data_IF_189523971005
#
_entry.id   IF_189523971005
#
_cell.length_a   1.000
_cell.length_b   1.000
_cell.length_c   1.000
_cell.angle_alpha   90.00
_cell.angle_beta   90.00
_cell.angle_gamma   90.00
#
_symmetry.space_group_name_H-M   'P 1'
#
loop_
_entity.id
_entity.type
_entity.pdbx_description
1 polymer ?
#
# COMPACT_ATOMS: atom_id res chain seq x y z
N UNK A 1 -1.07 14.18 24.89
CA UNK A 1 -1.26 13.60 23.48
C UNK A 1 -1.57 12.20 24.37
N UNK A 2 -2.99 11.72 24.07
CA UNK A 2 -3.43 10.27 24.22
C UNK A 2 -4.19 9.58 22.74
N UNK A 3 -3.98 8.49 23.05
CA UNK A 3 -4.56 7.53 21.97
C UNK A 3 -6.00 7.07 22.44
N UNK A 4 -6.95 7.19 21.47
CA UNK A 4 -8.42 6.45 21.78
C UNK A 4 -8.31 5.49 20.56
N UNK A 5 -8.64 3.84 20.96
CA UNK A 5 -8.74 3.34 19.85
C UNK A 5 -10.47 2.82 20.04
N UNK A 6 -10.55 2.49 19.10
CA UNK A 6 -11.89 1.74 18.65
C UNK A 6 -11.93 0.45 17.55
N UNK A 7 -12.95 -0.08 17.56
CA UNK A 7 -13.41 -1.12 16.21
C UNK A 7 -14.66 -0.53 15.26
N UNK A 8 -14.77 1.00 16.30
CA UNK A 8 -16.05 1.31 14.69
C UNK A 8 -15.70 2.63 14.41
N UNK A 9 -15.82 1.95 12.84
CA UNK A 9 -15.39 2.45 11.68
C UNK A 9 -15.74 4.17 11.75
N UNK A 10 -16.68 4.52 11.83
CA UNK A 10 -17.62 5.51 12.03
C UNK A 10 -17.22 6.32 13.04
N UNK A 11 -17.09 5.93 14.25
CA UNK A 11 -16.60 6.88 15.57
C UNK A 11 -14.41 7.02 14.99
N UNK A 12 -14.16 6.37 14.60
CA UNK A 12 -13.03 6.86 14.12
C UNK A 12 -12.93 7.58 12.55
N UNK A 13 -14.20 7.16 12.06
CA UNK A 13 -13.99 8.41 10.35
C UNK A 13 -14.51 9.61 11.05
N UNK A 14 -15.41 9.85 11.92
CA UNK A 14 -15.99 10.71 12.97
C UNK A 14 -14.49 12.14 13.41
N UNK A 15 -13.75 11.24 14.08
CA UNK A 15 -12.72 11.83 14.67
C UNK A 15 -11.59 12.29 13.74
N UNK A 16 -10.82 11.42 12.76
CA UNK A 16 -9.80 10.88 11.69
C UNK A 16 -9.78 11.30 10.69
N UNK A 17 -10.90 11.28 10.30
CA UNK A 17 -10.79 11.42 8.79
C UNK A 17 -10.54 12.71 8.24
N UNK A 18 -11.26 14.22 8.45
CA UNK A 18 -10.45 15.57 8.38
C UNK A 18 -8.65 15.44 8.52
N UNK A 19 -8.19 14.58 9.75
CA UNK A 19 -7.04 14.64 9.92
C UNK A 19 -5.91 13.90 8.52
N UNK A 20 -6.78 12.80 8.08
CA UNK A 20 -6.32 11.81 7.11
C UNK A 20 -6.23 13.00 5.79
N UNK A 21 -7.23 13.46 5.39
CA UNK A 21 -7.55 14.24 4.23
C UNK A 21 -6.61 15.24 4.20
N UNK A 22 -5.88 16.24 5.55
CA UNK A 22 -5.14 17.11 5.60
C UNK A 22 -3.42 17.14 3.72
N UNK A 23 -2.90 15.45 4.00
CA UNK A 23 -2.18 15.05 3.17
C UNK A 23 -2.76 13.27 2.86
N UNK A 24 -3.47 13.09 2.08
CA UNK A 24 -3.75 12.09 1.14
C UNK A 24 -2.92 11.56 0.75
N UNK A 25 -1.35 11.96 0.26
CA UNK A 25 -0.36 11.09 -0.22
C UNK A 25 0.07 10.32 1.24
N UNK A 26 0.51 11.41 2.30
CA UNK A 26 1.14 10.24 3.77
C UNK A 26 0.12 9.44 3.97
N UNK A 27 -1.43 9.94 3.82
CA UNK A 27 -2.65 8.74 4.55
C UNK A 27 -2.59 7.84 3.42
N UNK A 28 -1.61 7.67 2.31
CA UNK A 28 -2.57 6.91 1.44
C UNK A 28 -3.02 5.26 2.03
N UNK A 29 -2.19 4.91 3.14
CA UNK A 29 -2.76 3.27 3.51
C UNK A 29 -3.85 3.20 4.05
N UNK A 30 -4.12 4.56 5.28
CA UNK A 30 -5.06 4.53 5.92
C UNK A 30 -6.73 4.93 5.26
N UNK A 31 -6.28 5.78 4.39
CA UNK A 31 -7.32 6.42 3.54
C UNK A 31 -8.00 5.33 2.97
N UNK A 32 -7.13 4.42 2.43
CA UNK A 32 -7.05 2.91 1.74
C UNK A 32 -8.05 2.12 2.48
N UNK A 33 -7.52 1.74 3.51
CA UNK A 33 -8.50 1.10 4.48
C UNK A 33 -9.62 1.19 4.95
N UNK A 34 -9.73 2.95 5.49
CA UNK A 34 -11.06 3.20 5.86
C UNK A 34 -11.91 3.21 4.58
N UNK A 35 -11.83 3.62 3.56
CA UNK A 35 -12.78 3.32 2.64
C UNK A 35 -13.34 1.90 2.10
N UNK A 36 -11.82 0.72 2.15
CA UNK A 36 -12.13 -0.25 2.50
C UNK A 36 -13.29 -1.05 3.71
N UNK A 37 -12.81 -0.55 4.24
CA UNK A 37 -13.91 -1.02 6.08
C UNK A 37 -15.35 -0.59 5.46
N UNK A 38 -15.63 0.60 5.31
CA UNK A 38 -16.49 1.47 4.74
C UNK A 38 -17.60 0.13 3.36
N UNK A 39 -17.12 0.08 1.92
CA UNK A 39 -17.30 -1.16 1.65
C UNK A 39 -17.54 -2.12 1.84
N UNK A 40 -17.44 -2.88 3.06
CA UNK A 40 -17.62 -3.85 4.00
C UNK A 40 -16.19 -5.22 3.45
N UNK A 41 -15.11 -4.41 3.32
CA UNK A 41 -14.06 -5.44 3.07
C UNK A 41 -12.88 -5.08 4.52
N UNK A 42 -12.23 -5.74 4.68
CA UNK A 42 -11.03 -5.57 5.96
C UNK A 42 -12.18 -5.51 7.53
N UNK A 43 -13.41 -6.29 7.48
CA UNK A 43 -13.88 -6.08 8.65
C UNK A 43 -13.83 -7.00 9.98
N UNK A 44 -13.50 -8.03 9.87
CA UNK A 44 -12.85 -8.66 10.70
C UNK A 44 -11.61 -7.43 11.86
N UNK A 45 -11.75 -7.59 12.93
CA UNK A 45 -11.28 -7.44 13.96
C UNK A 45 -10.41 -5.94 13.54
N UNK A 46 -11.26 -4.75 13.06
CA UNK A 46 -10.29 -3.75 12.68
C UNK A 46 -9.61 -2.98 14.01
N UNK A 47 -8.64 -2.91 14.45
CA UNK A 47 -8.35 -1.69 15.34
C UNK A 47 -7.81 -0.31 14.71
N UNK A 48 -8.58 0.77 14.93
CA UNK A 48 -8.60 2.33 14.55
C UNK A 48 -7.99 2.33 15.63
N UNK A 49 -7.22 3.80 15.47
CA UNK A 49 -6.63 4.61 16.45
C UNK A 49 -6.57 6.28 15.81
N UNK A 50 -6.78 7.10 16.98
CA UNK A 50 -6.45 8.39 16.68
C UNK A 50 -5.69 8.89 18.07
N UNK A 51 -5.15 9.50 17.64
CA UNK A 51 -4.08 10.69 18.77
C UNK A 51 -4.44 11.67 18.62
N UNK A 52 -5.16 12.65 19.92
CA UNK A 52 -5.31 13.55 20.26
C UNK A 52 -4.84 14.48 21.36
N UNK A 53 -4.14 15.78 20.90
CA UNK A 53 -3.43 16.92 21.80
C UNK A 53 -4.05 18.13 21.48
N UNK A 54 -4.61 18.09 23.05
CA UNK A 54 -5.28 19.29 22.90
C UNK A 54 -6.85 19.27 22.56
N UNK A 55 -7.34 18.87 22.60
CA UNK A 55 -8.52 18.43 21.80
C UNK A 55 -8.21 18.39 20.07
N UNK A 56 -7.24 18.53 19.55
CA UNK A 56 -6.59 18.53 18.48
C UNK A 56 -6.36 16.61 17.70
N UNK A 57 -7.03 16.33 17.07
CA UNK A 57 -6.02 15.09 16.13
C UNK A 57 -5.18 15.67 15.63
N UNK A 58 -4.16 14.73 16.05
CA UNK A 58 -2.63 15.05 15.15
C UNK A 58 -1.96 13.75 14.88
N UNK A 59 -3.10 12.62 14.86
CA UNK A 59 -2.64 11.28 14.31
C UNK A 59 -3.48 10.40 14.34
N UNK A 60 -3.20 9.11 13.44
CA UNK A 60 -3.92 8.22 13.36
C UNK A 60 -3.05 6.79 12.85
N UNK A 61 -3.71 5.53 13.32
CA UNK A 61 -3.28 4.41 13.04
C UNK A 61 -4.16 3.33 12.60
N UNK A 62 -4.45 2.46 11.96
CA UNK A 62 -4.71 1.43 11.72
C UNK A 62 -4.21 0.13 11.65
N UNK A 63 -5.07 -1.25 12.17
CA UNK A 63 -4.62 -2.82 11.37
C UNK A 63 -6.05 -3.22 11.10
N UNK A 64 -5.64 -3.90 10.30
CA UNK A 64 -6.46 -4.85 9.16
C UNK A 64 -6.01 -6.28 9.23
N UNK A 65 -6.62 -6.95 10.07
CA UNK A 65 -5.75 -8.66 10.02
C UNK A 65 -6.13 -9.03 9.00
N UNK A 66 -4.67 -9.56 8.55
CA UNK A 66 -3.39 -10.00 8.94
C UNK A 66 -2.39 -8.86 8.82
N UNK A 67 -2.64 -7.56 8.38
CA UNK A 67 -2.42 -6.68 7.83
C UNK A 67 -1.24 -6.18 8.99
N UNK A 68 0.01 -5.47 8.79
CA UNK A 68 0.80 -4.70 9.74
C UNK A 68 -0.16 -3.32 10.17
N UNK A 69 0.19 -3.04 11.69
CA UNK A 69 -0.43 -1.92 12.16
C UNK A 69 0.26 -0.30 11.53
N UNK A 70 -0.79 -0.08 10.65
CA UNK A 70 -0.03 1.02 10.12
C UNK A 70 -0.14 2.56 10.89
N UNK A 71 0.67 3.17 11.05
CA UNK A 71 1.02 4.33 11.79
C UNK A 71 0.85 5.49 10.52
N UNK A 72 0.55 6.45 11.09
CA UNK A 72 0.87 7.86 10.52
C UNK A 72 1.89 8.52 10.81
N UNK A 73 2.07 10.21 9.98
CA UNK A 73 2.91 10.64 10.57
C UNK A 73 2.90 11.50 11.77
N UNK A 74 3.13 11.08 12.78
CA UNK A 74 2.56 11.19 14.08
C UNK A 74 4.14 11.75 15.00
N UNK A 75 3.85 12.21 16.24
CA UNK A 75 5.23 12.95 17.66
C UNK A 75 5.45 11.68 17.37
N UNK A 76 7.05 11.11 18.21
CA UNK A 76 7.36 10.37 18.31
C UNK A 76 7.35 9.81 19.65
N UNK A 77 6.90 11.11 20.99
CA UNK A 77 6.70 10.84 22.34
C UNK A 77 5.77 9.83 22.32
N UNK A 78 4.59 10.45 21.21
CA UNK A 78 3.69 9.10 21.54
C UNK A 78 3.22 8.00 21.08
N UNK A 79 4.31 7.13 20.20
CA UNK A 79 4.53 5.57 20.46
C UNK A 79 5.02 5.12 22.12
N UNK A 80 5.65 5.78 22.44
CA UNK A 80 5.77 4.94 23.74
C UNK A 80 4.59 4.48 24.48
N UNK A 81 3.65 5.69 24.28
CA UNK A 81 1.98 5.38 25.09
C UNK A 81 1.02 4.25 24.43
N UNK A 82 1.52 4.34 23.05
CA UNK A 82 0.68 3.54 22.23
C UNK A 82 0.99 1.96 22.50
N UNK A 83 2.05 2.23 22.68
CA UNK A 83 3.17 0.29 22.55
C UNK A 83 2.44 -0.15 23.82
N UNK A 84 2.59 0.77 24.96
CA UNK A 84 1.99 0.15 26.51
C UNK A 84 0.42 -0.12 26.21
N UNK A 85 -0.58 1.13 25.82
CA UNK A 85 -1.73 0.44 25.92
C UNK A 85 -1.77 -0.51 24.99
N UNK A 86 -1.57 -0.64 23.83
CA UNK A 86 -1.77 -2.06 22.91
C UNK A 86 -1.10 -3.35 24.24
N UNK A 87 -0.16 -3.07 24.81
CA UNK A 87 0.50 -4.67 25.64
C UNK A 87 -0.59 -5.00 26.70
N UNK A 88 -1.16 -3.77 27.66
CA UNK A 88 -1.75 -3.97 28.48
C UNK A 88 -3.03 -4.28 27.99
N UNK A 89 -3.51 -4.16 26.83
CA UNK A 89 -5.22 -4.37 26.65
C UNK A 89 -4.40 -5.81 25.44
N UNK A 90 -3.73 -6.66 25.43
CA UNK A 90 -3.41 -8.16 24.97
C UNK A 90 -3.67 -7.95 23.31
N UNK A 91 -3.20 -6.73 23.05
CA UNK A 91 -3.37 -6.33 21.26
C UNK A 91 -2.50 -7.05 20.80
N UNK A 92 -2.44 -8.40 19.76
CA UNK A 92 -1.60 -9.13 18.80
C UNK A 92 -0.93 -8.63 17.98
N UNK A 93 0.32 -7.21 17.66
CA UNK A 93 0.76 -6.78 16.63
C UNK A 93 1.96 -7.56 16.10
N UNK A 94 1.40 -8.89 15.26
CA UNK A 94 2.88 -8.97 14.68
C UNK A 94 3.56 -8.24 13.62
N UNK A 95 3.37 -7.38 13.46
CA UNK A 95 4.56 -6.56 12.73
C UNK A 95 3.42 -4.50 12.95
N UNK A 96 4.79 -3.74 12.29
CA UNK A 96 4.19 -1.90 12.42
C UNK A 96 4.84 -1.63 10.93
N UNK A 97 4.05 -0.86 10.31
CA UNK A 97 4.57 -0.16 8.85
C UNK A 97 3.78 1.29 9.16
N UNK A 98 4.68 2.36 8.88
CA UNK A 98 4.68 3.67 8.51
C UNK A 98 6.10 4.26 8.38
N UNK A 99 6.28 5.64 8.55
CA UNK A 99 7.32 6.35 7.92
C UNK A 99 8.48 5.84 8.79
N UNK A 100 9.08 5.85 8.34
CA UNK A 100 10.54 5.19 9.05
C UNK A 100 11.11 5.13 10.16
N UNK A 101 11.20 6.58 10.50
CA UNK A 101 11.67 7.13 12.11
C UNK A 101 10.26 6.82 12.41
N UNK A 102 9.00 6.77 13.14
CA UNK A 102 7.56 6.40 13.30
C UNK A 102 7.45 5.13 13.45
N UNK A 103 8.16 4.01 12.53
CA UNK A 103 7.95 2.50 12.83
C UNK A 103 8.86 2.25 13.73
N UNK A 104 9.97 2.66 13.26
CA UNK A 104 11.43 2.71 14.18
C UNK A 104 11.31 2.88 15.71
N UNK A 105 10.52 3.90 16.45
CA UNK A 105 9.88 5.00 17.67
C UNK A 105 9.09 3.60 17.91
N UNK A 106 8.08 3.15 17.19
CA UNK A 106 7.34 2.09 17.84
C UNK A 106 8.04 0.75 18.21
N UNK A 107 8.50 0.17 17.28
CA UNK A 107 9.68 -1.06 17.08
C UNK A 107 10.68 -0.86 18.53
N UNK A 108 10.81 0.39 19.20
CA UNK A 108 11.89 0.35 19.99
C UNK A 108 11.30 0.18 21.14
N UNK A 109 9.80 0.58 21.61
CA UNK A 109 8.26 0.80 22.89
C UNK A 109 8.28 -0.95 22.72
N UNK A 110 8.18 -1.40 21.38
CA UNK A 110 7.74 -3.18 21.86
C UNK A 110 7.88 -3.90 22.07
N UNK A 111 7.66 -5.00 22.83
CA UNK A 111 8.21 -5.79 23.97
C UNK A 111 8.57 -7.08 23.44
N UNK A 112 7.91 -7.47 21.83
CA UNK A 112 8.66 -8.43 21.18
C UNK A 112 10.11 -8.15 20.16
N UNK A 113 10.78 -9.17 20.21
CA UNK A 113 11.92 -8.47 18.96
C UNK A 113 11.51 -8.75 17.59
N UNK A 114 12.37 -7.86 17.26
CA UNK A 114 12.39 -7.53 15.67
C UNK A 114 12.76 -8.75 15.07
N UNK A 115 11.91 -9.33 13.68
CA UNK A 115 12.16 -10.76 13.13
C UNK A 115 12.83 -9.86 11.90
N UNK A 116 11.91 -9.32 10.84
CA UNK A 116 12.26 -8.90 9.90
C UNK A 116 11.82 -7.11 10.00
N UNK A 117 12.74 -6.65 8.85
CA UNK A 117 12.36 -5.45 8.20
C UNK A 117 12.42 -5.13 6.75
N UNK A 118 11.42 -4.55 6.65
CA UNK A 118 11.21 -4.52 5.01
C UNK A 118 11.21 -3.06 4.97
N UNK A 119 11.93 -2.04 3.92
CA UNK A 119 12.32 -0.47 3.97
C UNK A 119 12.13 -0.37 2.11
N UNK A 120 10.78 0.69 2.36
CA UNK A 120 10.45 1.00 1.11
C UNK A 120 10.40 2.35 0.89
N UNK A 121 10.05 3.34 -0.05
CA UNK A 121 9.92 4.36 -0.61
C UNK A 121 8.70 4.52 -0.98
N UNK A 122 8.19 5.45 -0.84
CA UNK A 122 6.84 6.43 -1.33
C UNK A 122 7.26 7.11 -2.93
N UNK A 123 6.70 6.94 -3.28
CA UNK A 123 6.82 7.68 -4.51
C UNK A 123 5.72 8.48 -5.21
N UNK A 124 5.45 9.64 -5.47
CA UNK A 124 4.60 10.72 -5.79
C UNK A 124 4.87 10.92 -7.59
N UNK A 125 3.98 10.47 -8.70
CA UNK A 125 4.00 10.74 -10.20
C UNK A 125 3.82 12.30 -10.19
N UNK A 126 5.22 12.90 -10.78
CA UNK A 126 5.56 14.65 -11.22
C UNK A 126 4.72 14.05 -12.87
N UNK A 127 4.95 14.72 -13.50
CA UNK A 127 4.94 14.51 -15.37
C UNK A 127 4.88 13.08 -15.78
N UNK A 128 3.94 12.28 -16.39
CA UNK A 128 4.55 11.15 -16.86
C UNK A 128 4.94 11.12 -17.97
N UNK A 129 5.72 10.08 -18.08
CA UNK A 129 6.71 10.19 -19.40
C UNK A 129 6.77 8.70 -19.71
N UNK A 130 6.43 8.32 -21.12
CA UNK A 130 6.16 7.06 -21.60
C UNK A 130 7.74 6.63 -21.86
N UNK A 131 7.39 5.52 -21.91
CA UNK A 131 8.73 4.64 -21.97
C UNK A 131 8.50 3.99 -23.15
N UNK A 132 9.35 3.36 -23.76
CA UNK A 132 9.36 2.18 -24.92
C UNK A 132 9.55 0.84 -24.45
N UNK A 133 8.26 0.07 -25.28
CA UNK A 133 7.99 -1.65 -25.23
C UNK A 133 7.36 -1.95 -26.10
N UNK A 134 7.30 -2.60 -27.07
CA UNK A 134 6.54 -3.51 -27.60
C UNK A 134 5.16 -3.70 -26.95
N UNK A 135 4.01 -3.76 -27.89
CA UNK A 135 2.68 -4.43 -27.38
C UNK A 135 2.28 -3.34 -27.00
N UNK A 136 1.14 -2.98 -25.94
CA UNK A 136 0.14 -2.06 -25.95
C UNK A 136 -1.19 -2.97 -24.52
N UNK A 137 -1.21 -2.08 -23.83
CA UNK A 137 -1.91 -2.04 -22.04
C UNK A 137 -3.37 -2.27 -22.79
N UNK A 138 -4.03 -2.91 -21.62
CA UNK A 138 -5.61 -3.92 -21.74
C UNK A 138 -5.59 -3.87 -20.30
N UNK A 139 -7.16 -3.40 -20.02
CA UNK A 139 -7.47 -3.61 -18.74
C UNK A 139 -8.17 -5.24 -18.91
N UNK A 140 -7.62 -5.52 -17.47
CA UNK A 140 -7.99 -7.70 -17.30
C UNK A 140 -9.39 -7.90 -17.18
N UNK A 141 -9.98 -8.72 -17.89
CA UNK A 141 -11.46 -9.07 -17.96
C UNK A 141 -11.33 -10.37 -17.07
N UNK A 142 -12.35 -11.06 -17.09
CA UNK A 142 -12.77 -12.16 -16.61
C UNK A 142 -12.17 -13.33 -16.65
N UNK A 143 -12.04 -13.50 -18.36
CA UNK A 143 -11.27 -14.85 -18.85
C UNK A 143 -9.69 -14.23 -18.32
N UNK A 144 -8.76 -13.28 -17.64
CA UNK A 144 -7.86 -13.64 -17.93
C UNK A 144 -7.53 -13.83 -16.02
N UNK A 145 -8.49 -13.77 -15.16
CA UNK A 145 -7.90 -14.88 -14.18
C UNK A 145 -7.25 -15.35 -13.60
N UNK A 146 -7.07 -16.71 -14.69
CA UNK A 146 -6.09 -17.96 -14.52
C UNK A 146 -5.09 -17.19 -14.43
N UNK A 147 -4.45 -16.24 -15.43
CA UNK A 147 -3.09 -15.34 -15.37
C UNK A 147 -2.55 -14.28 -14.46
N UNK A 148 -3.99 -13.95 -14.09
CA UNK A 148 -4.09 -12.65 -12.98
C UNK A 148 -3.39 -13.20 -11.57
N UNK A 149 -4.19 -14.55 -11.06
CA UNK A 149 -3.69 -15.39 -10.73
C UNK A 149 -2.26 -15.96 -10.96
N UNK A 150 -1.95 -16.36 -11.42
CA UNK A 150 -0.51 -17.02 -11.43
C UNK A 150 0.74 -15.88 -11.58
N UNK A 151 0.34 -14.97 -12.37
CA UNK A 151 1.01 -13.76 -11.95
C UNK A 151 1.19 -13.01 -10.24
N UNK A 152 -0.16 -13.10 -9.47
CA UNK A 152 0.05 -12.83 -8.27
C UNK A 152 0.77 -13.59 -6.95
N UNK A 153 0.85 -14.98 -7.22
CA UNK A 153 1.48 -15.87 -6.79
C UNK A 153 2.79 -16.08 -6.78
N UNK A 154 3.36 -16.03 -8.52
CA UNK A 154 4.95 -15.91 -8.72
C UNK A 154 5.30 -14.34 -8.20
N UNK A 155 4.57 -13.13 -8.35
CA UNK A 155 4.75 -11.81 -7.17
C UNK A 155 4.83 -12.42 -5.95
N UNK A 156 4.38 -13.33 -5.42
CA UNK A 156 3.96 -13.57 -3.72
C UNK A 156 5.47 -14.58 -3.37
N UNK A 157 5.91 -15.33 -4.18
CA UNK A 157 6.81 -15.62 -3.78
C UNK A 157 7.97 -15.21 -4.29
N UNK A 158 8.08 -14.54 -5.50
CA UNK A 158 9.96 -13.35 -5.48
C UNK A 158 9.68 -12.41 -4.10
N UNK A 159 8.64 -11.79 -3.97
CA UNK A 159 8.95 -10.60 -2.80
C UNK A 159 8.52 -10.96 -1.21
N UNK A 160 9.10 -12.55 -1.62
CA UNK A 160 8.86 -12.98 0.21
C UNK A 160 7.69 -12.10 0.87
N UNK A 161 6.75 -12.30 0.14
CA UNK A 161 5.89 -11.45 1.02
C UNK A 161 4.99 -13.22 1.87
N UNK A 162 4.83 -12.77 3.22
CA UNK A 162 4.47 -13.86 3.93
C UNK A 162 3.27 -14.65 3.80
N UNK A 163 2.07 -13.69 2.55
CA UNK A 163 1.00 -14.28 1.90
C UNK A 163 1.22 -15.36 1.62
N UNK A 164 0.74 -16.69 2.41
CA UNK A 164 0.79 -18.31 2.14
C UNK A 164 -0.55 -18.33 1.56
N UNK A 165 -1.59 -17.19 1.70
CA UNK A 165 -3.13 -17.39 1.57
C UNK A 165 -3.02 -17.18 -0.42
N UNK A 166 -3.87 -18.21 -0.53
CA UNK A 166 -4.29 -18.29 -1.89
C UNK A 166 -4.92 -16.68 -2.38
N UNK A 167 -4.39 -16.14 -3.74
CA UNK A 167 -4.33 -14.70 -4.18
C UNK A 167 -5.51 -14.82 -5.23
N UNK A 168 -6.65 -15.79 -5.17
CA UNK A 168 -7.74 -16.07 -6.48
C UNK A 168 -8.60 -15.38 -6.03
N UNK A 169 -9.24 -14.77 -4.49
CA UNK A 169 -9.85 -14.18 -4.28
C UNK A 169 -9.96 -12.51 -4.42
N UNK A 170 -8.70 -12.41 -4.16
CA UNK A 170 -8.10 -11.19 -4.67
C UNK A 170 -8.19 -10.54 -5.79
N UNK A 171 -7.28 -11.96 -6.56
CA UNK A 171 -7.41 -11.57 -8.29
C UNK A 171 -8.84 -11.16 -8.75
N UNK A 172 -9.49 -12.10 -8.39
CA UNK A 172 -11.12 -12.05 -8.80
C UNK A 172 -11.75 -10.87 -8.44
N UNK A 173 -11.27 -10.06 -7.29
CA UNK A 173 -12.16 -8.91 -6.80
C UNK A 173 -11.50 -7.87 -8.01
N UNK A 174 -10.68 -7.75 -7.92
CA UNK A 174 -9.80 -6.41 -8.56
C UNK A 174 -9.98 -6.64 -9.88
N UNK A 175 -10.05 -7.75 -11.01
CA UNK A 175 -10.42 -7.85 -12.07
C UNK A 175 -11.83 -7.44 -12.41
N UNK A 176 -12.62 -7.86 -11.58
CA UNK A 176 -14.45 -7.54 -11.77
C UNK A 176 -14.17 -5.55 -11.38
N UNK A 177 -13.32 -5.02 -10.46
CA UNK A 177 -13.19 -3.69 -10.27
C UNK A 177 -12.76 -2.92 -11.75
N UNK A 178 -11.91 -3.74 -12.25
CA UNK A 178 -11.05 -3.23 -13.45
C UNK A 178 -10.10 -2.47 -13.30
N UNK A 179 -9.35 -2.54 -12.01
CA UNK A 179 -8.04 -2.75 -10.87
C UNK A 179 -7.01 -2.94 -11.35
N UNK A 180 -6.88 -3.86 -12.43
CA UNK A 180 -5.50 -4.38 -12.91
C UNK A 180 -5.53 -4.25 -14.70
N UNK A 181 -4.27 -3.91 -15.26
CA UNK A 181 -3.71 -3.78 -16.57
C UNK A 181 -3.10 -4.69 -16.74
N UNK A 182 -2.64 -5.18 -17.37
CA UNK A 182 -2.30 -6.23 -17.98
C UNK A 182 -1.33 -5.20 -19.48
N UNK A 183 -0.07 -5.48 -19.19
CA UNK A 183 0.64 -5.41 -21.13
C UNK A 183 0.73 -7.04 -21.65
N UNK A 184 0.53 -6.47 -23.19
CA UNK A 184 0.46 -7.60 -24.34
C UNK A 184 1.46 -7.66 -25.20
N UNK A 185 2.01 -8.51 -25.45
CA UNK A 185 2.99 -8.21 -26.26
C UNK A 185 2.71 -9.75 -27.39
N UNK A 186 2.38 -9.61 -28.66
CA UNK A 186 1.74 -10.36 -29.80
C UNK A 186 0.53 -11.34 -28.95
N UNK A 187 0.12 -10.64 -28.16
CA UNK A 187 -1.67 -11.19 -27.39
C UNK A 187 -1.46 -12.02 -26.65
N UNK A 188 0.52 -12.05 -25.87
CA UNK A 188 0.58 -13.03 -24.28
C UNK A 188 0.35 -11.99 -23.71
N UNK A 189 -0.24 -11.90 -22.34
CA UNK A 189 0.41 -10.67 -21.15
C UNK A 189 1.43 -11.34 -20.62
N UNK A 190 2.33 -10.24 -20.57
CA UNK A 190 3.62 -10.46 -20.27
C UNK A 190 4.17 -9.33 -18.86
N UNK A 191 2.91 -8.52 -18.48
CA UNK A 191 3.94 -7.85 -17.15
C UNK A 191 1.85 -7.45 -16.55
N UNK A 192 1.48 -7.46 -15.88
CA UNK A 192 0.60 -6.93 -15.12
C UNK A 192 0.84 -5.69 -14.19
N UNK A 193 0.26 -4.56 -14.00
CA UNK A 193 -0.08 -3.64 -12.96
C UNK A 193 -1.47 -3.71 -12.25
N UNK A 194 -1.61 -3.33 -11.04
CA UNK A 194 -2.84 -2.84 -10.44
C UNK A 194 -2.49 -1.43 -9.79
N UNK A 195 -4.03 -0.91 -9.95
CA UNK A 195 -4.86 0.15 -10.01
C UNK A 195 -5.64 0.46 -9.19
N UNK A 196 -5.61 0.85 -8.01
CA UNK A 196 -6.30 1.23 -6.75
C UNK A 196 -7.82 2.54 -7.26
N UNK A 197 -8.62 1.99 -7.05
CA UNK A 197 -9.65 3.39 -7.59
C UNK A 197 -9.35 5.00 -6.74
N UNK A 198 -9.29 6.17 -7.51
CA UNK A 198 -9.28 6.98 -6.77
C UNK A 198 -9.69 6.92 -5.36
N UNK A 199 -9.25 7.55 -4.30
CA UNK A 199 -9.77 7.84 -2.69
C UNK A 199 -8.99 8.89 -2.80
N UNK A 200 -9.66 10.24 -2.54
CA UNK A 200 -9.50 11.53 -1.90
C UNK A 200 -8.14 12.55 -3.08
N UNK A 201 -8.77 12.37 -4.27
CA UNK A 201 -7.75 12.49 -5.41
C UNK A 201 -6.59 11.34 -4.78
N UNK A 202 -6.14 10.46 -4.61
CA UNK A 202 -4.89 9.86 -4.71
C UNK A 202 -5.42 8.18 -5.02
N UNK A 203 -4.65 7.72 -5.98
CA UNK A 203 -4.49 6.15 -6.76
C UNK A 203 -3.05 5.57 -6.41
N UNK A 204 -2.98 4.45 -5.73
CA UNK A 204 -2.00 3.54 -5.86
C UNK A 204 -1.65 2.67 -6.96
N UNK A 205 -0.63 2.33 -7.44
CA UNK A 205 -0.31 1.47 -8.71
C UNK A 205 0.55 0.46 -7.51
N UNK A 206 0.16 -1.13 -7.78
CA UNK A 206 0.63 -1.88 -7.21
C UNK A 206 -0.49 -3.01 -7.02
N UNK A 207 0.60 -4.36 -7.06
CA UNK A 207 2.11 -5.02 -7.33
C UNK A 207 1.93 -4.57 -8.90
N UNK A 208 3.05 -4.44 -9.05
CA UNK A 208 3.82 -4.85 -10.81
C UNK A 208 4.63 -6.00 -10.88
N UNK A 209 4.57 -6.65 -11.74
CA UNK A 209 4.97 -7.85 -12.05
C UNK A 209 5.12 -8.36 -13.62
N UNK A 210 6.19 -8.47 -13.49
CA UNK A 210 7.06 -8.99 -14.82
C UNK A 210 7.57 -10.36 -14.74
N UNK A 211 7.35 -11.23 -15.23
CA UNK A 211 7.88 -12.91 -15.44
C UNK A 211 9.38 -12.72 -15.34
N UNK A 212 10.34 -12.96 -14.73
CA UNK A 212 12.09 -13.40 -14.74
C UNK A 212 12.18 -13.45 -16.31
N UNK A 213 11.96 -14.47 -16.70
CA UNK A 213 12.38 -14.67 -18.57
C UNK A 213 12.25 -13.41 -19.36
N UNK A 214 10.83 -12.53 -18.68
CA UNK A 214 10.56 -11.39 -19.77
C UNK A 214 11.23 -9.92 -19.01
N UNK A 215 12.38 -9.92 -18.17
CA UNK A 215 12.62 -9.00 -17.51
C UNK A 215 13.61 -8.41 -18.57
N UNK A 216 13.79 -7.11 -18.50
CA UNK A 216 15.28 -6.66 -19.53
C UNK A 216 14.21 -5.58 -20.80
N UNK A 217 13.12 -6.22 -20.81
CA UNK A 217 12.31 -5.30 -22.01
C UNK A 217 11.26 -4.57 -22.00
N UNK A 218 11.44 -3.87 -20.85
CA UNK A 218 10.73 -2.25 -20.69
C UNK A 218 9.49 -2.67 -20.02
N UNK A 219 8.77 -3.98 -20.23
CA UNK A 219 7.28 -3.88 -19.94
C UNK A 219 6.79 -3.68 -18.87
N UNK A 220 8.26 -4.15 -17.39
CA UNK A 220 7.70 -3.40 -16.30
C UNK A 220 7.50 -2.07 -16.32
N UNK A 221 7.80 -0.93 -16.96
CA UNK A 221 8.23 0.45 -16.84
C UNK A 221 6.40 0.49 -17.86
N UNK A 222 6.46 0.12 -18.79
CA UNK A 222 5.02 0.07 -19.82
C UNK A 222 3.82 -0.30 -19.01
N UNK A 223 3.81 -1.30 -18.26
CA UNK A 223 2.88 -1.42 -17.48
C UNK A 223 2.77 -0.49 -16.20
N UNK A 224 3.36 -0.13 -15.79
CA UNK A 224 3.60 0.83 -14.68
C UNK A 224 2.94 2.10 -15.83
N UNK A 225 3.38 2.60 -16.35
CA UNK A 225 2.76 3.99 -17.02
C UNK A 225 1.41 3.54 -17.54
N UNK A 226 0.91 2.62 -18.19
CA UNK A 226 -0.37 2.59 -18.63
C UNK A 226 -0.98 2.44 -17.07
N UNK A 227 -1.01 1.88 -16.30
CA UNK A 227 -1.92 2.11 -15.13
C UNK A 227 -2.15 3.54 -14.35
N UNK A 228 -0.78 4.28 -14.30
CA UNK A 228 -0.10 5.28 -13.76
C UNK A 228 -1.42 6.15 -14.72
N UNK A 229 -1.48 6.16 -16.20
CA UNK A 229 -2.15 7.01 -17.18
C UNK A 229 -3.73 6.25 -16.65
N UNK A 230 -3.94 5.40 -16.58
CA UNK A 230 -5.53 4.74 -15.96
C UNK A 230 -6.19 5.61 -14.71
N UNK A 231 -5.16 5.90 -14.01
CA UNK A 231 -5.48 6.39 -12.53
C UNK A 231 -5.56 7.59 -12.80
N UNK A 232 -4.74 8.75 -13.78
CA UNK A 232 -5.15 9.85 -14.22
C UNK A 232 -6.22 10.16 -14.90
N UNK A 233 -6.49 9.23 -15.62
CA UNK A 233 -8.14 9.15 -16.92
C UNK A 233 -8.80 8.86 -15.97
N UNK A 234 -9.19 8.00 -14.86
CA UNK A 234 -10.48 7.85 -13.66
C UNK A 234 -10.52 9.11 -12.44
N UNK A 235 -9.38 10.16 -12.88
CA UNK A 235 -9.56 11.56 -12.00
C UNK A 235 -8.22 11.26 -10.65
N UNK A 236 -8.00 10.58 -10.61
CA UNK A 236 -6.49 10.85 -9.61
C UNK A 236 -5.87 12.20 -9.80
N UNK A 237 -5.89 12.78 -8.91
CA UNK A 237 -4.38 14.60 -9.03
C UNK A 237 -3.70 13.63 -8.49
N UNK A 238 -2.78 12.61 -7.57
CA UNK A 238 -2.34 11.89 -7.17
C UNK A 238 -2.12 10.58 -7.38
N UNK A 239 -1.08 10.35 -8.00
CA UNK A 239 -0.44 8.86 -8.02
C UNK A 239 0.82 8.10 -7.63
N UNK A 240 0.45 7.17 -6.90
CA UNK A 240 1.55 6.96 -5.73
C UNK A 240 1.81 5.64 -5.93
N UNK A 241 3.39 5.00 -5.54
CA UNK A 241 3.43 3.57 -5.25
C UNK A 241 4.93 3.71 -3.92
N UNK A 242 4.87 2.54 -3.79
CA UNK A 242 6.34 1.75 -2.91
C UNK A 242 6.96 1.22 -3.97
N UNK A 243 8.17 1.35 -3.43
CA UNK A 243 9.00 0.05 -4.15
C UNK A 243 10.02 -0.25 -2.74
N UNK A 244 10.76 -1.56 -2.90
CA UNK A 244 11.74 -1.76 -1.96
C UNK A 244 12.83 -0.92 -2.23
N UNK A 245 13.58 -0.27 -1.15
CA UNK A 245 14.71 0.53 -1.57
C UNK A 245 16.04 0.12 -1.82
N UNK A 246 16.02 -1.20 -1.27
CA UNK A 246 16.87 -2.27 -1.96
C UNK A 246 16.88 -2.84 -3.45
N UNK A 247 16.14 -2.55 -3.89
CA UNK A 247 15.66 -2.59 -5.94
C UNK A 247 15.86 -1.66 -6.54
N UNK A 248 17.49 -1.54 -7.07
CA UNK A 248 17.50 -0.12 -7.76
C UNK A 248 17.08 0.09 -9.03
N UNK A 249 16.86 -1.22 -9.52
CA UNK A 249 15.90 -1.34 -10.52
C UNK A 249 14.98 -1.07 -10.97
N UNK A 250 14.15 -1.16 -10.26
CA UNK A 250 12.53 -0.46 -10.00
C UNK A 250 12.71 0.73 -9.50
N UNK A 251 13.40 1.34 -8.60
CA UNK A 251 13.73 2.96 -8.46
C UNK A 251 14.04 3.77 -9.39
N UNK A 252 15.00 2.95 -10.35
CA UNK A 252 15.21 3.95 -12.00
C UNK A 252 14.43 3.79 -12.55
N UNK A 253 13.64 2.20 -12.96
CA UNK A 253 11.76 2.50 -13.62
C UNK A 253 11.15 3.30 -13.22
N UNK A 254 10.98 3.67 -11.68
CA UNK A 254 9.89 4.70 -11.49
C UNK A 254 10.81 5.77 -11.68
N UNK A 255 11.35 6.38 -11.69
CA UNK A 255 12.17 7.74 -11.68
C UNK A 255 12.12 8.19 -13.04
N UNK A 256 12.41 7.38 -14.12
CA UNK A 256 12.34 7.22 -15.83
C UNK A 256 11.16 7.52 -16.36
N UNK A 257 9.97 7.18 -15.37
CA UNK A 257 8.84 7.39 -15.80
C UNK A 257 8.06 8.92 -14.78
N UNK A 258 9.03 9.25 -14.51
CA UNK A 258 8.39 10.86 -13.78
C UNK A 258 8.30 10.79 -12.37
N UNK A 259 8.16 9.65 -12.22
CA UNK A 259 8.18 9.55 -10.04
C UNK A 259 9.09 10.31 -9.65
N UNK A 260 9.02 10.57 -8.33
CA UNK A 260 9.61 11.53 -7.43
C UNK A 260 9.30 10.91 -5.60
N UNK A 261 11.12 10.78 -5.31
CA UNK A 261 10.76 10.40 -3.95
C UNK A 261 9.95 11.52 -2.82
N UNK A 262 8.84 10.86 -2.09
CA UNK A 262 8.94 11.71 -0.80
C UNK A 262 8.91 11.33 0.35
N UNK A 263 8.62 10.30 0.57
CA UNK A 263 8.96 9.80 2.14
C UNK A 263 9.62 7.91 1.98
N UNK A 264 10.47 7.93 2.98
CA UNK A 264 10.64 6.40 3.46
C UNK A 264 10.06 5.77 4.29
N UNK A 265 9.58 4.83 4.21
CA UNK A 265 8.41 3.91 5.04
C UNK A 265 9.42 2.44 5.06
N UNK A 266 9.03 2.21 6.46
CA UNK A 266 9.46 0.61 7.02
C UNK A 266 8.23 0.01 7.28
N UNK A 267 8.33 -1.18 7.16
CA UNK A 267 7.53 -2.28 8.14
C UNK A 267 8.56 -3.39 8.38
N UNK A 268 8.06 -3.51 10.14
CA UNK A 268 9.11 -4.19 10.83
C UNK A 268 8.15 -4.70 11.58
N UNK A 269 8.35 -6.54 11.36
CA UNK A 269 7.81 -7.53 11.92
C UNK A 269 8.34 -8.03 13.42
N UNK A 270 7.61 -8.87 14.06
CA UNK A 270 8.02 -9.43 15.39
C UNK A 270 7.73 -10.44 15.77
N UNK A 271 8.44 -11.05 16.37
CA UNK A 271 8.39 -12.97 17.19
C UNK A 271 7.09 -12.96 17.55
#
# INVERSE_FOLDING_TARGET
MRWTITADVEEYAAAAESWLLRDPVRSTVMLTVLSGIRDGRFTADPLLAWLEDDGTVVGAACRTPPYPLALGDVPLAALAPLARDLIERDHDVPAVGGPAAVAEAFARAWWRPQTHRRAERLYRLGALRAPSAPGKPRVAGPDDLPTVVRFFREFQQEAHAERTADPTPVAAARVNREELVLWEDGARPVSIAGVCAPIAGMSRIGPVYTPPDLRGRGYGSAVSHAASRKALDDGATEVLLFTDLGNPISNSVYQRLGYRPIADYATIHFT
#
